data_IF_193310377277
#
_entry.id   IF_193310377277
#
_cell.length_a   1.000
_cell.length_b   1.000
_cell.length_c   1.000
_cell.angle_alpha   90.00
_cell.angle_beta   90.00
_cell.angle_gamma   90.00
#
_symmetry.space_group_name_H-M   'P 1'
#
loop_
_entity.id
_entity.type
_entity.pdbx_description
1 polymer ?
#
# COMPACT_ATOMS: atom_id res chain seq x y z
N UNK A 1 -72.27 33.92 0.06
CA UNK A 1 -71.37 32.60 0.63
C UNK A 1 -70.13 32.00 0.15
N UNK A 2 -69.29 32.56 -0.23
CA UNK A 2 -68.27 32.09 -0.63
C UNK A 2 -66.90 31.49 0.23
N UNK A 3 -66.03 30.35 0.60
CA UNK A 3 -65.98 29.36 1.69
C UNK A 3 -64.38 29.30 1.00
N UNK A 4 -63.59 30.37 1.08
CA UNK A 4 -61.91 29.85 1.04
C UNK A 4 -61.19 28.79 1.54
N UNK A 5 -61.03 28.28 0.44
CA UNK A 5 -59.93 27.10 0.85
C UNK A 5 -58.35 27.64 0.74
N UNK A 6 -58.08 27.43 2.35
CA UNK A 6 -56.74 27.50 2.36
C UNK A 6 -55.79 25.89 1.98
N UNK A 7 -55.06 26.39 0.90
CA UNK A 7 -54.07 25.28 0.72
C UNK A 7 -52.58 25.36 1.84
N UNK A 8 -52.67 24.59 2.36
CA UNK A 8 -50.97 24.58 3.27
C UNK A 8 -49.99 24.04 2.70
N UNK A 9 -49.12 24.29 2.00
CA UNK A 9 -47.79 23.64 1.51
C UNK A 9 -46.70 23.34 2.45
N UNK A 10 -47.22 21.85 2.90
CA UNK A 10 -45.98 21.55 4.18
C UNK A 10 -44.49 21.56 2.90
N UNK A 11 -43.57 22.26 3.30
CA UNK A 11 -42.25 21.90 2.73
C UNK A 11 -41.67 21.25 3.39
N UNK A 12 -41.31 20.09 2.99
CA UNK A 12 -40.47 18.68 3.17
C UNK A 12 -38.97 19.36 3.15
N UNK A 13 -38.13 19.73 4.24
CA UNK A 13 -36.78 19.96 4.47
C UNK A 13 -36.50 18.12 4.61
N UNK A 14 -35.78 17.94 3.25
CA UNK A 14 -34.93 17.19 3.15
C UNK A 14 -33.20 17.47 3.77
N UNK A 15 -33.52 16.88 5.03
CA UNK A 15 -31.76 16.61 5.51
C UNK A 15 -31.08 15.49 5.11
N UNK A 16 -30.26 16.23 4.03
CA UNK A 16 -28.94 15.39 3.08
C UNK A 16 -28.18 15.21 4.48
N UNK A 17 -28.26 14.05 5.57
CA UNK A 17 -27.32 13.24 6.48
C UNK A 17 -26.22 13.24 5.92
N UNK A 18 -25.28 14.18 5.91
CA UNK A 18 -23.84 14.11 6.14
C UNK A 18 -23.44 12.79 6.73
N UNK A 19 -22.98 11.71 6.12
CA UNK A 19 -22.31 10.93 6.86
C UNK A 19 -21.07 11.29 6.98
N UNK A 20 -20.74 11.58 7.99
CA UNK A 20 -18.84 12.44 8.15
C UNK A 20 -18.40 10.72 8.08
N UNK A 21 -17.94 10.49 7.47
CA UNK A 21 -16.61 9.23 7.48
C UNK A 21 -15.63 9.88 9.08
N UNK A 22 -16.16 8.50 9.40
CA UNK A 22 -14.64 8.77 10.40
C UNK A 22 -13.46 8.77 10.33
N UNK A 23 -12.59 10.36 10.01
CA UNK A 23 -11.37 10.69 9.47
C UNK A 23 -10.54 10.07 10.98
N UNK A 24 -10.17 9.18 11.34
CA UNK A 24 -8.78 8.76 11.79
C UNK A 24 -7.51 8.63 10.98
N UNK A 25 -6.77 9.41 11.29
CA UNK A 25 -5.52 9.84 11.13
C UNK A 25 -5.15 8.55 11.29
N UNK A 26 -4.75 8.07 9.74
CA UNK A 26 -3.29 6.94 10.40
C UNK A 26 -2.29 7.91 10.46
N UNK A 27 -1.59 7.01 11.83
CA UNK A 27 -0.13 7.28 11.85
C UNK A 27 0.99 5.84 11.78
N UNK A 28 2.49 6.43 11.45
CA UNK A 28 3.28 5.42 11.31
C UNK A 28 3.59 4.86 12.92
N UNK A 29 3.40 5.18 14.07
CA UNK A 29 3.51 5.04 15.34
C UNK A 29 3.10 3.60 15.49
N UNK A 30 1.43 3.61 14.90
CA UNK A 30 0.43 2.56 14.69
C UNK A 30 1.32 1.24 14.19
N UNK A 31 1.81 1.48 13.23
CA UNK A 31 1.99 0.65 12.24
C UNK A 31 3.72 0.07 12.69
N UNK A 32 3.44 -1.43 13.35
CA UNK A 32 4.43 -2.32 13.39
C UNK A 32 5.55 -2.77 12.40
N UNK A 33 4.72 -2.96 11.14
CA UNK A 33 5.46 -3.03 9.97
C UNK A 33 5.05 -2.67 8.48
N UNK A 34 6.01 -2.60 7.59
CA UNK A 34 5.48 -3.34 6.10
C UNK A 34 5.96 -4.37 5.22
N UNK A 35 5.06 -5.31 4.60
CA UNK A 35 5.31 -6.81 4.18
C UNK A 35 5.11 -6.18 2.50
N UNK A 36 5.56 -6.29 1.44
CA UNK A 36 5.80 -6.09 0.47
C UNK A 36 5.90 -7.39 -0.28
N UNK A 37 4.69 -7.83 -1.15
CA UNK A 37 4.53 -9.11 -1.51
C UNK A 37 4.76 -9.10 -3.16
N UNK A 38 5.82 -9.54 -3.69
CA UNK A 38 6.23 -9.90 -5.08
C UNK A 38 5.41 -11.09 -5.68
N UNK A 39 4.14 -10.57 -6.04
CA UNK A 39 3.37 -12.30 -6.90
C UNK A 39 3.45 -11.97 -7.88
N UNK A 40 2.59 -12.90 -8.89
CA UNK A 40 1.84 -12.81 -10.14
C UNK A 40 0.72 -13.60 -10.33
N UNK A 41 -0.44 -13.80 -10.57
CA UNK A 41 -1.94 -14.36 -11.24
C UNK A 41 -0.95 -15.58 -12.17
N UNK A 42 -0.17 -15.67 -12.89
CA UNK A 42 0.68 -16.64 -13.57
C UNK A 42 1.41 -17.78 -13.10
N UNK A 43 1.69 -17.22 -11.83
CA UNK A 43 2.84 -18.33 -11.08
C UNK A 43 2.10 -19.19 -10.13
N UNK A 44 2.18 -20.46 -10.41
CA UNK A 44 1.23 -21.37 -9.39
C UNK A 44 1.54 -21.93 -8.06
N UNK A 45 2.79 -21.13 -7.59
CA UNK A 45 3.32 -21.36 -5.81
C UNK A 45 2.76 -19.93 -5.38
N UNK A 46 2.26 -19.40 -6.11
CA UNK A 46 1.59 -17.64 -5.35
C UNK A 46 0.39 -17.39 -4.70
N UNK A 47 -0.37 -18.12 -4.72
CA UNK A 47 -1.64 -18.13 -4.08
C UNK A 47 -1.73 -18.79 -2.73
N UNK A 48 -1.01 -19.19 -2.48
CA UNK A 48 -1.11 -19.40 -0.82
C UNK A 48 -0.37 -18.30 -0.54
N UNK A 49 0.52 -17.42 -0.72
CA UNK A 49 0.99 -16.07 -0.16
C UNK A 49 0.34 -15.11 -0.41
N UNK A 50 -0.58 -15.17 -1.56
CA UNK A 50 -1.75 -13.71 -1.77
C UNK A 50 -2.49 -13.95 -0.73
N UNK A 51 -3.25 -15.13 -0.82
CA UNK A 51 -3.52 -15.88 0.99
C UNK A 51 -3.08 -15.22 2.44
N UNK A 52 -1.83 -15.70 2.73
CA UNK A 52 -1.48 -14.73 3.62
C UNK A 52 -1.21 -13.83 3.91
N UNK A 53 -1.12 -12.37 2.84
CA UNK A 53 -1.13 -11.63 2.53
C UNK A 53 -2.50 -11.11 2.94
N UNK A 54 -3.47 -11.45 2.39
CA UNK A 54 -4.67 -10.98 2.68
C UNK A 54 -4.82 -11.32 4.20
N UNK A 55 -4.31 -11.75 5.02
CA UNK A 55 -4.61 -12.06 6.70
C UNK A 55 -4.31 -10.74 7.44
N UNK A 56 -2.88 -10.15 6.65
CA UNK A 56 -1.76 -9.76 7.17
C UNK A 56 -2.63 -8.04 6.70
N UNK A 57 -3.31 -7.80 5.86
CA UNK A 57 -3.96 -6.83 5.22
C UNK A 57 -5.10 -6.30 6.12
N UNK A 58 -5.76 -7.32 6.90
CA UNK A 58 -6.58 -7.14 8.04
C UNK A 58 -5.87 -6.43 9.72
N UNK A 59 -4.79 -6.77 9.20
CA UNK A 59 -4.06 -6.43 11.04
C UNK A 59 -3.59 -4.90 11.12
N UNK A 60 -4.00 -4.25 11.97
CA UNK A 60 -3.91 -2.63 11.64
C UNK A 60 -2.85 -2.31 11.98
N UNK A 61 -1.85 -3.06 11.83
CA UNK A 61 -0.40 -2.22 13.07
C UNK A 61 0.54 -3.05 11.89
N UNK A 62 -0.10 -3.82 10.02
CA UNK A 62 0.49 -4.49 9.32
C UNK A 62 0.06 -3.44 8.05
N UNK A 63 1.14 -2.68 7.01
CA UNK A 63 1.26 -1.95 6.05
C UNK A 63 1.04 -3.29 4.93
N UNK A 64 0.48 -4.11 4.20
CA UNK A 64 0.37 -5.36 3.61
C UNK A 64 0.06 -4.77 2.12
N UNK A 65 1.27 -4.61 0.98
CA UNK A 65 1.36 -4.55 -0.43
C UNK A 65 1.18 -5.82 -1.22
N UNK A 66 0.44 -6.04 -2.46
CA UNK A 66 0.69 -6.98 -3.37
C UNK A 66 1.54 -5.90 -4.65
N UNK A 67 2.50 -6.81 -4.69
CA UNK A 67 3.50 -5.85 -5.81
C UNK A 67 3.37 -6.77 -7.10
N UNK A 68 2.16 -7.18 -8.18
CA UNK A 68 1.80 -7.85 -9.33
C UNK A 68 3.41 -7.68 -10.23
N UNK A 69 4.32 -8.70 -10.87
CA UNK A 69 5.48 -8.73 -11.42
C UNK A 69 4.85 -9.21 -12.94
N UNK A 70 5.45 -8.66 -13.88
CA UNK A 70 5.00 -8.52 -14.89
C UNK A 70 5.60 -10.06 -15.72
N UNK A 71 6.77 -10.50 -15.23
CA UNK A 71 7.90 -11.72 -15.72
C UNK A 71 7.34 -12.75 -16.25
N UNK A 72 6.17 -13.47 -15.26
CA UNK A 72 5.21 -14.59 -15.66
C UNK A 72 4.64 -14.27 -16.67
N UNK A 73 4.13 -13.49 -17.13
CA UNK A 73 3.60 -13.08 -18.75
C UNK A 73 3.26 -14.25 -19.71
N UNK A 74 4.85 -14.73 -19.91
CA UNK A 74 4.97 -15.37 -20.78
C UNK A 74 4.54 -17.05 -20.95
N UNK A 75 4.02 -17.22 -19.80
CA UNK A 75 3.47 -18.45 -19.41
C UNK A 75 2.37 -18.66 -20.45
N UNK A 76 1.36 -17.88 -20.74
CA UNK A 76 0.09 -17.71 -21.70
C UNK A 76 -0.79 -17.26 -20.59
N UNK A 77 -0.72 -16.76 -19.44
CA UNK A 77 -1.51 -15.44 -18.79
C UNK A 77 -0.85 -14.16 -18.76
N UNK A 78 -1.50 -13.13 -19.30
CA UNK A 78 -0.80 -11.89 -18.85
C UNK A 78 -2.01 -11.38 -17.74
N UNK A 79 -0.84 -11.20 -16.32
CA UNK A 79 -1.45 -10.59 -15.14
C UNK A 79 -1.71 -9.13 -15.56
N UNK A 80 -2.97 -8.91 -15.25
CA UNK A 80 -3.65 -7.48 -15.57
C UNK A 80 -3.18 -6.52 -14.54
N UNK A 81 -2.80 -7.21 -13.20
CA UNK A 81 -2.02 -6.30 -12.07
C UNK A 81 -0.74 -5.68 -12.33
N UNK A 82 -0.31 -7.12 -13.22
CA UNK A 82 0.91 -7.33 -13.11
C UNK A 82 1.84 -5.69 -14.29
N UNK A 83 3.40 -5.14 -13.73
CA UNK A 83 3.72 -4.36 -13.90
C UNK A 83 5.53 -4.36 -13.96
N UNK A 84 5.70 -4.01 -15.17
CA UNK A 84 7.20 -3.55 -15.22
C UNK A 84 7.88 -2.63 -13.95
N UNK A 85 7.23 -1.57 -14.07
CA UNK A 85 7.87 -0.75 -12.55
C UNK A 85 7.89 -2.02 -11.31
N UNK A 86 6.68 -2.81 -10.80
CA UNK A 86 6.73 -3.50 -9.70
C UNK A 86 8.31 -4.58 -9.90
N UNK A 87 8.47 -5.74 -10.99
CA UNK A 87 9.60 -5.98 -10.87
C UNK A 87 10.64 -5.43 -11.24
N UNK A 88 10.42 -3.71 -11.60
CA UNK A 88 11.89 -3.57 -10.88
C UNK A 88 12.35 -2.85 -10.15
N UNK A 89 11.26 -2.85 -8.71
CA UNK A 89 11.37 -2.08 -7.68
C UNK A 89 12.27 -3.74 -6.85
N UNK A 90 11.21 -4.78 -7.13
CA UNK A 90 11.58 -6.60 -6.89
C UNK A 90 13.27 -6.38 -7.34
N UNK A 91 13.97 -6.17 -8.48
CA UNK A 91 14.87 -6.23 -9.03
C UNK A 91 15.92 -5.37 -8.14
N UNK A 92 15.44 -4.15 -7.66
CA UNK A 92 16.49 -3.30 -7.34
C UNK A 92 16.58 -3.17 -5.82
N UNK A 93 15.70 -4.57 -4.64
CA UNK A 93 15.42 -4.84 -3.74
C UNK A 93 16.32 -6.31 -3.52
N UNK A 94 16.43 -7.10 -4.98
CA UNK A 94 17.39 -8.58 -4.53
C UNK A 94 19.24 -7.68 -4.80
N UNK A 95 19.34 -6.59 -5.47
CA UNK A 95 20.31 -6.03 -5.01
C UNK A 95 20.79 -5.32 -4.32
N UNK A 96 19.73 -4.92 -3.46
CA UNK A 96 20.13 -3.88 -1.97
C UNK A 96 20.14 -5.05 -0.86
N UNK A 97 19.30 -6.24 -0.37
CA UNK A 97 19.46 -7.32 0.10
C UNK A 97 20.62 -8.59 -0.17
N UNK A 98 20.91 -8.34 -1.22
CA UNK A 98 22.30 -9.56 -1.92
C UNK A 98 21.59 -10.86 -2.48
N UNK A 99 20.38 -11.14 -2.42
CA UNK A 99 20.08 -12.05 -3.41
C UNK A 99 20.20 -12.49 -4.11
N UNK A 100 20.80 -11.91 -5.01
CA UNK A 100 21.23 -11.91 -6.27
C UNK A 100 20.28 -12.61 -7.38
N UNK A 101 19.10 -13.09 -6.88
CA UNK A 101 18.01 -13.43 -7.88
C UNK A 101 16.61 -12.65 -7.75
N UNK A 102 16.16 -12.93 -8.12
CA UNK A 102 14.33 -12.55 -8.10
C UNK A 102 13.49 -13.68 -8.26
N UNK A 103 12.52 -14.05 -7.55
CA UNK A 103 11.40 -15.16 -7.38
C UNK A 103 10.01 -14.65 -7.06
N UNK A 104 9.07 -15.18 -7.05
CA UNK A 104 8.09 -15.49 -6.90
C UNK A 104 7.30 -16.67 -6.06
N UNK A 105 6.55 -16.63 -4.97
CA UNK A 105 6.07 -15.13 -3.99
C UNK A 105 7.63 -14.79 -3.00
N UNK A 106 8.12 -13.61 -3.60
CA UNK A 106 8.82 -13.45 -2.69
C UNK A 106 8.33 -11.83 -1.27
N UNK A 107 8.15 -12.25 -0.19
CA UNK A 107 7.52 -10.98 0.71
C UNK A 107 9.13 -10.72 1.27
N UNK A 108 9.17 -8.74 1.01
CA UNK A 108 10.40 -8.18 1.46
C UNK A 108 9.67 -7.27 3.10
N UNK A 109 10.35 -7.51 3.72
CA UNK A 109 9.80 -7.11 5.57
C UNK A 109 10.57 -5.89 5.66
N UNK A 110 9.48 -4.88 5.77
CA UNK A 110 10.61 -3.60 6.41
C UNK A 110 11.88 -3.01 5.54
N UNK A 111 11.62 -3.61 4.26
CA UNK A 111 12.70 -3.36 3.49
C UNK A 111 13.88 -3.86 4.24
N UNK A 112 14.53 -4.84 4.65
CA UNK A 112 15.43 -4.97 5.41
C UNK A 112 15.97 -6.74 5.16
N UNK A 113 14.55 -7.45 4.81
CA UNK A 113 14.66 -8.89 5.03
C UNK A 113 13.84 -9.64 4.09
N UNK A 114 13.88 -10.17 3.04
CA UNK A 114 13.42 -11.23 1.91
C UNK A 114 13.19 -12.58 2.46
N UNK A 115 12.05 -12.93 2.54
CA UNK A 115 11.86 -14.65 2.68
C UNK A 115 10.41 -14.63 1.70
N UNK A 116 10.78 -16.29 1.47
CA UNK A 116 9.22 -17.02 0.73
C UNK A 116 8.01 -16.65 1.17
N UNK A 117 7.41 -15.96 0.43
CA UNK A 117 6.39 -15.40 0.69
C UNK A 117 4.73 -16.22 0.94
N UNK A 118 5.09 -17.69 0.72
CA UNK A 118 3.99 -18.41 1.48
C UNK A 118 4.46 -19.34 2.70
N UNK A 119 5.64 -18.42 3.27
CA UNK A 119 5.58 -19.15 5.13
C UNK A 119 5.37 -18.03 5.94
N UNK A 120 4.21 -17.83 6.16
CA UNK A 120 3.61 -16.85 7.16
C UNK A 120 4.75 -16.93 8.51
N UNK A 121 5.20 -17.86 9.13
CA UNK A 121 6.14 -18.21 10.47
C UNK A 121 7.36 -17.45 9.74
N UNK A 122 8.09 -17.12 8.35
CA UNK A 122 9.30 -16.59 8.26
C UNK A 122 9.05 -14.63 8.25
N UNK A 123 7.51 -14.98 7.67
CA UNK A 123 7.27 -13.31 7.84
C UNK A 123 7.12 -12.94 9.06
N UNK A 124 6.51 -13.34 9.56
CA UNK A 124 6.36 -12.84 11.26
C UNK A 124 7.34 -12.97 11.92
N UNK A 125 8.63 -13.97 11.85
CA UNK A 125 9.61 -13.41 12.36
C UNK A 125 10.52 -12.36 12.03
N UNK A 126 10.56 -11.77 10.22
CA UNK A 126 10.66 -11.06 9.77
C UNK A 126 10.39 -9.52 10.73
N UNK A 127 9.02 -9.76 10.60
CA UNK A 127 8.63 -8.55 11.35
C UNK A 127 9.11 -8.57 12.85
N UNK A 128 9.14 -9.23 13.65
CA UNK A 128 9.69 -9.33 15.22
C UNK A 128 11.13 -8.66 14.85
N UNK A 129 12.01 -9.17 14.08
CA UNK A 129 13.41 -8.92 13.84
C UNK A 129 14.18 -7.76 13.44
N UNK A 130 12.89 -6.68 12.54
CA UNK A 130 12.89 -5.71 11.52
C UNK A 130 12.16 -4.61 12.21
N UNK A 131 11.19 -5.17 13.36
CA UNK A 131 10.76 -4.28 13.87
C UNK A 131 10.79 -2.61 13.99
N UNK A 132 10.66 -1.68 13.88
CA UNK A 132 10.96 -0.10 14.30
C UNK A 132 9.64 0.57 15.67
N UNK A 133 9.28 -0.97 15.83
CA UNK A 133 8.25 -0.19 16.67
C UNK A 133 8.12 0.49 17.81
N UNK A 134 7.37 1.59 18.33
CA UNK A 134 7.36 2.36 19.93
C UNK A 134 7.53 3.89 19.33
N UNK A 135 7.52 4.43 20.78
CA UNK A 135 7.48 5.87 20.72
C UNK A 135 8.77 6.63 20.45
N UNK A 136 10.21 5.98 20.76
CA UNK A 136 11.23 6.12 20.24
C UNK A 136 12.08 6.11 18.58
N UNK A 137 11.11 5.88 18.00
CA UNK A 137 11.01 6.36 16.47
C UNK A 137 11.77 7.63 16.04
N UNK A 138 12.62 7.54 15.52
CA UNK A 138 13.48 9.42 15.23
C UNK A 138 12.58 9.90 13.99
N UNK A 139 11.81 9.46 13.67
CA UNK A 139 10.88 9.56 12.39
C UNK A 139 9.20 9.31 12.35
N UNK A 140 8.47 9.90 12.26
CA UNK A 140 7.12 9.68 11.55
C UNK A 140 6.27 10.20 10.39
N UNK A 141 4.99 9.18 9.82
CA UNK A 141 4.28 10.00 8.69
C UNK A 141 3.02 9.55 9.36
N UNK A 142 2.13 10.43 8.61
CA UNK A 142 1.10 10.33 9.00
C UNK A 142 -0.15 10.93 7.67
N UNK A 143 -1.16 10.12 7.33
CA UNK A 143 -1.88 10.12 6.70
C UNK A 143 -3.45 10.63 7.47
N UNK A 144 -3.78 11.48 6.62
CA UNK A 144 -5.63 12.38 6.80
C UNK A 144 -6.20 12.38 5.78
N UNK A 145 -7.43 12.31 5.61
CA UNK A 145 -8.48 12.48 4.42
C UNK A 145 -8.99 14.21 5.49
N UNK A 146 -9.08 14.88 4.30
CA UNK A 146 -9.25 16.74 4.70
C UNK A 146 -9.92 16.91 3.74
N UNK A 147 -11.14 16.99 3.69
CA UNK A 147 -12.59 17.28 2.44
C UNK A 147 -11.64 15.81 1.36
N UNK A 148 -11.34 16.86 0.50
CA UNK A 148 -11.45 16.04 -0.89
C UNK A 148 -9.50 16.05 -0.94
N UNK A 149 -9.29 15.99 0.20
CA UNK A 149 -7.55 16.17 -0.02
C UNK A 149 -7.03 15.15 0.93
N UNK A 150 -5.91 14.06 0.22
CA UNK A 150 -5.57 13.12 1.16
C UNK A 150 -4.52 14.55 1.58
N UNK A 151 -3.59 14.67 2.93
CA UNK A 151 -2.91 15.41 3.41
C UNK A 151 -2.18 14.16 4.28
N UNK A 152 -0.85 14.49 3.44
CA UNK A 152 0.55 13.52 4.59
C UNK A 152 1.72 14.34 4.70
N UNK A 153 1.90 14.31 5.97
CA UNK A 153 2.69 14.81 6.74
C UNK A 153 3.99 13.97 7.15
N UNK A 154 5.18 14.15 7.49
CA UNK A 154 6.27 13.48 7.72
C UNK A 154 6.87 14.37 8.80
N UNK A 155 7.59 13.89 9.48
CA UNK A 155 8.44 14.68 11.12
C UNK A 155 8.91 13.71 11.90
N UNK A 156 10.33 14.39 12.24
CA UNK A 156 11.27 14.13 12.60
C UNK A 156 12.78 14.09 12.25
N UNK A 157 13.84 13.66 12.92
CA UNK A 157 15.52 13.48 12.37
C UNK A 157 15.20 11.95 11.91
N UNK A 158 15.55 12.06 10.22
CA UNK A 158 15.83 11.06 9.37
C UNK A 158 16.86 10.71 10.05
N UNK A 159 17.67 9.18 10.31
CA UNK A 159 18.66 8.11 9.77
C UNK A 159 19.28 8.90 8.40
N UNK A 160 20.47 9.01 8.35
CA UNK A 160 21.09 9.00 6.66
C UNK A 160 21.52 8.04 6.89
N UNK A 161 21.17 6.81 6.05
CA UNK A 161 21.76 5.71 5.27
C UNK A 161 22.61 5.74 4.23
N UNK A 162 23.80 5.33 4.06
CA UNK A 162 24.44 5.71 2.73
C UNK A 162 24.86 6.85 2.49
N UNK A 163 24.77 8.05 3.70
CA UNK A 163 25.01 9.23 3.37
C UNK A 163 23.93 10.06 2.70
N UNK A 164 22.63 9.43 2.36
CA UNK A 164 21.85 9.87 1.26
C UNK A 164 20.33 10.55 2.17
N UNK A 165 19.42 11.33 1.51
CA UNK A 165 18.26 11.27 2.20
C UNK A 165 17.45 9.90 2.07
N UNK A 166 16.65 9.74 2.61
CA UNK A 166 15.37 9.01 2.34
C UNK A 166 14.30 9.39 1.77
N UNK A 167 13.52 8.92 0.91
CA UNK A 167 12.44 9.62 0.24
C UNK A 167 11.41 9.13 0.54
N UNK A 168 10.45 10.12 0.36
CA UNK A 168 8.99 9.29 0.85
C UNK A 168 7.98 9.34 -0.38
N UNK A 169 7.36 8.16 -0.45
CA UNK A 169 6.57 7.46 -1.25
C UNK A 169 5.25 7.45 -0.89
N UNK A 170 4.46 7.76 -2.36
CA UNK A 170 2.91 7.44 -2.16
C UNK A 170 2.59 6.40 -2.99
N UNK A 171 2.09 5.06 -2.39
CA UNK A 171 1.68 3.76 -2.95
C UNK A 171 0.04 4.25 -3.20
N UNK A 172 -0.73 3.25 -4.08
CA UNK A 172 -2.17 3.73 -4.30
C UNK A 172 -2.25 1.85 -4.42
N UNK A 173 -3.79 1.37 -3.64
CA UNK A 173 -3.41 -0.16 -4.05
C UNK A 173 -5.53 -0.18 -4.29
N UNK A 174 -5.75 -1.89 -4.55
CA UNK A 174 -7.15 -1.57 -4.74
C UNK A 174 -6.88 -2.74 -3.29
N UNK A 175 -8.31 -2.76 -2.57
CA UNK A 175 -8.90 -3.43 -1.62
C UNK A 175 -8.67 -5.05 -1.59
N UNK A 176 -9.61 -5.23 -2.72
CA UNK A 176 -9.51 -6.79 -3.37
C UNK A 176 -9.87 -6.42 -4.53
N UNK A 177 -8.80 -7.08 -5.42
CA UNK A 177 -9.89 -7.79 -6.90
C UNK A 177 -9.85 -9.25 -7.08
N UNK A 178 -11.05 -9.74 -7.63
CA UNK A 178 -11.36 -11.09 -7.93
C UNK A 178 -11.15 -11.32 -9.84
N UNK A 179 -10.33 -12.21 -10.00
CA UNK A 179 -9.90 -12.33 -11.58
C UNK A 179 -10.21 -14.16 -11.61
N UNK A 180 -10.94 -14.39 -12.54
CA UNK A 180 -11.07 -15.87 -13.02
C UNK A 180 -9.87 -15.87 -14.07
N UNK A 181 -9.06 -17.26 -14.10
CA UNK A 181 -7.70 -17.01 -14.88
C UNK A 181 -8.22 -18.68 -15.82
N UNK A 182 -8.10 -17.58 -16.77
CA UNK A 182 -8.82 -18.80 -18.24
C UNK A 182 -7.70 -19.04 -19.04
N UNK A 183 -6.25 -19.14 -18.38
CA UNK A 183 -4.88 -20.08 -19.39
C UNK A 183 -3.92 -19.79 -18.15
N UNK A 184 -2.84 -20.06 -18.34
CA UNK A 184 -1.55 -20.25 -17.82
C UNK A 184 -1.78 -21.82 -16.62
N UNK A 185 -0.42 -21.47 -16.02
CA UNK A 185 -0.70 -22.70 -14.55
C UNK A 185 -1.68 -22.40 -13.49
N UNK A 186 -2.51 -21.41 -13.58
CA UNK A 186 -3.37 -21.42 -12.68
C UNK A 186 -4.61 -21.11 -13.70
N UNK A 187 -4.75 -21.78 -14.58
CA UNK A 187 -5.81 -22.06 -15.22
C UNK A 187 -7.15 -22.31 -14.33
N UNK A 188 -8.54 -22.14 -14.36
CA UNK A 188 -9.78 -22.64 -13.49
C UNK A 188 -10.09 -22.11 -12.32
N UNK A 189 -8.96 -21.36 -11.56
CA UNK A 189 -9.11 -20.72 -10.68
C UNK A 189 -9.73 -19.73 -10.39
N UNK A 190 -10.27 -19.10 -9.15
CA UNK A 190 -10.43 -17.12 -9.33
C UNK A 190 -9.68 -17.28 -8.11
N UNK A 191 -9.18 -16.31 -8.55
CA UNK A 191 -7.87 -15.25 -7.68
C UNK A 191 -8.37 -14.07 -7.11
N UNK A 192 -7.62 -13.72 -5.89
CA UNK A 192 -8.20 -12.42 -5.06
C UNK A 192 -7.37 -12.24 -4.28
N UNK A 193 -7.34 -10.96 -5.31
CA UNK A 193 -5.58 -10.24 -5.18
C UNK A 193 -5.83 -9.43 -3.78
N UNK A 194 -5.65 -9.33 -2.85
CA UNK A 194 -5.75 -8.10 -1.63
C UNK A 194 -4.66 -7.15 -1.76
N UNK A 195 -5.13 -5.27 -1.92
CA UNK A 195 -4.12 -4.83 -1.75
C UNK A 195 -3.10 -4.96 -2.71
N UNK A 196 -3.58 -4.80 -4.33
CA UNK A 196 -2.94 -4.93 -5.39
C UNK A 196 -2.25 -3.96 -5.76
N UNK A 197 -1.19 -3.67 -5.59
CA UNK A 197 -0.56 -2.08 -5.99
C UNK A 197 -0.74 -1.39 -7.19
N UNK A 198 -1.91 -0.49 -7.63
CA UNK A 198 -2.28 0.12 -8.86
C UNK A 198 -0.69 0.66 -9.13
N UNK A 199 -0.58 1.70 -8.30
CA UNK A 199 0.80 2.77 -8.89
C UNK A 199 1.78 3.25 -7.64
N UNK A 200 2.77 3.55 -7.72
CA UNK A 200 3.22 3.94 -6.86
C UNK A 200 4.53 5.37 -7.38
N UNK A 201 4.99 6.20 -6.79
CA UNK A 201 5.82 7.23 -6.92
C UNK A 201 6.29 7.84 -5.40
N UNK A 202 7.55 8.32 -5.81
CA UNK A 202 8.33 9.34 -5.20
C UNK A 202 7.67 10.71 -5.09
N UNK A 203 7.20 11.05 -4.27
CA UNK A 203 6.78 12.26 -3.53
C UNK A 203 8.27 13.43 -3.55
N UNK A 204 9.37 12.85 -3.16
CA UNK A 204 10.37 13.65 -2.86
C UNK A 204 11.84 12.95 -1.80
N UNK A 205 12.43 13.29 -1.99
CA UNK A 205 13.46 13.36 -0.75
C UNK A 205 13.40 13.89 0.73
N UNK A 206 13.08 13.80 1.62
CA UNK A 206 12.86 14.10 2.67
C UNK A 206 14.54 14.61 3.49
N UNK A 207 14.81 15.85 4.17
CA UNK A 207 15.52 16.19 4.62
C UNK A 207 15.27 15.91 5.95
N UNK A 208 14.62 16.17 6.71
CA UNK A 208 14.42 16.19 8.39
C UNK A 208 13.23 17.17 8.54
N UNK A 209 12.91 18.21 7.68
CA UNK A 209 12.08 19.26 8.35
C UNK A 209 10.98 18.66 8.17
N UNK A 210 10.11 19.45 8.70
CA UNK A 210 8.40 19.52 9.10
C UNK A 210 7.44 19.30 7.20
N UNK A 211 7.55 18.39 6.60
CA UNK A 211 7.03 18.28 5.42
C UNK A 211 5.25 17.85 5.81
N UNK A 212 4.92 18.69 4.88
CA UNK A 212 2.97 18.62 4.47
C UNK A 212 3.07 18.86 2.82
N UNK A 213 2.40 17.29 2.74
CA UNK A 213 1.90 17.46 0.93
C UNK A 213 -0.02 16.92 1.09
N UNK A 214 -0.02 17.93 0.31
CA UNK A 214 -1.98 17.56 -0.62
C UNK A 214 -1.94 17.35 -1.26
N UNK A 215 -2.79 15.95 -1.13
CA UNK A 215 -2.82 15.52 -2.78
C UNK A 215 -4.08 15.63 -3.40
N UNK A 216 -4.87 15.88 -3.76
CA UNK A 216 -6.47 15.82 -4.69
C UNK A 216 -6.73 14.23 -4.49
N UNK A 217 -8.11 13.82 -3.59
CA UNK A 217 -8.10 12.56 -3.79
C UNK A 217 -8.73 12.09 -5.20
N UNK A 218 -9.16 12.33 -5.79
CA UNK A 218 -9.37 12.40 -7.21
C UNK A 218 -8.71 11.74 -8.27
N UNK A 219 -6.85 12.65 -7.85
CA UNK A 219 -6.07 11.92 -8.35
C UNK A 219 -5.52 10.42 -8.12
N UNK A 220 -5.96 10.23 -6.87
CA UNK A 220 -5.41 9.06 -6.73
C UNK A 220 -6.72 8.31 -6.75
N UNK A 221 -8.01 7.88 -6.67
CA UNK A 221 -8.59 6.89 -6.36
C UNK A 221 -9.00 6.44 -8.21
N UNK A 222 -8.66 7.60 -8.82
CA UNK A 222 -9.11 7.11 -10.42
C UNK A 222 -10.45 7.40 -10.82
N UNK A 223 -10.54 7.51 -12.31
CA UNK A 223 -12.24 7.60 -12.64
C UNK A 223 -12.67 6.78 -12.11
N UNK A 224 -12.75 5.59 -11.61
CA UNK A 224 -14.08 4.39 -10.90
C UNK A 224 -14.19 4.40 -9.45
N UNK A 225 -13.42 5.28 -9.05
CA UNK A 225 -13.28 5.73 -7.42
C UNK A 225 -13.99 3.94 -7.13
N UNK A 226 -12.61 3.52 -7.16
CA UNK A 226 -12.82 2.01 -6.81
C UNK A 226 -12.44 1.96 -4.89
N UNK A 227 -12.93 1.13 -4.60
CA UNK A 227 -12.48 0.71 -3.00
C UNK A 227 -11.27 0.10 -3.40
N UNK A 228 -10.25 1.23 -2.52
CA UNK A 228 -8.61 0.45 -2.24
C UNK A 228 -8.21 1.93 -0.58
N UNK A 229 -7.13 2.14 -1.10
CA UNK A 229 -6.32 3.04 -0.10
C UNK A 229 -4.77 3.37 -0.79
N UNK A 230 -4.20 4.18 0.36
CA UNK A 230 -2.67 4.32 0.30
C UNK A 230 -2.18 4.15 1.38
N UNK A 231 -0.76 4.14 0.72
CA UNK A 231 -0.04 4.24 1.81
C UNK A 231 1.24 5.21 1.60
N UNK A 232 1.31 5.78 2.87
CA UNK A 232 2.99 6.61 2.31
C UNK A 232 3.96 5.69 3.63
N UNK A 233 5.41 5.69 2.72
CA UNK A 233 6.26 5.05 2.92
C UNK A 233 7.49 6.02 2.74
N UNK A 234 7.74 6.04 4.17
CA UNK A 234 9.41 6.75 4.10
C UNK A 234 10.47 6.03 4.05
N UNK A 235 10.96 6.11 3.20
CA UNK A 235 12.45 4.70 2.92
C UNK A 235 13.38 5.42 2.84
N UNK A 236 14.50 4.43 3.83
CA UNK A 236 16.28 5.22 3.18
C UNK A 236 16.36 4.65 1.64
N UNK A 237 17.36 4.82 1.21
CA UNK A 237 18.31 5.04 -0.04
C UNK A 237 19.42 4.64 0.50
N UNK A 238 19.62 3.77 -0.69
CA UNK A 238 21.04 2.94 -0.35
C UNK A 238 22.05 4.39 -1.38
N UNK A 239 23.56 4.05 -1.30
CA UNK A 239 24.20 5.01 -1.80
C UNK A 239 24.29 4.82 -3.01
N UNK A 240 24.08 3.35 -3.82
CA UNK A 240 23.57 2.95 -5.14
C UNK A 240 22.29 3.23 -5.77
N UNK A 241 21.41 4.14 -4.22
CA UNK A 241 20.17 4.69 -5.08
C UNK A 241 19.01 3.24 -4.64
N UNK A 242 19.38 1.99 -4.35
CA UNK A 242 18.41 0.96 -4.23
C UNK A 242 17.50 1.04 -3.07
N UNK A 243 16.72 0.75 -3.13
CA UNK A 243 15.60 0.92 -1.70
C UNK A 243 16.83 0.13 -0.76
N UNK A 244 16.38 0.86 0.73
CA UNK A 244 16.75 0.40 1.76
C UNK A 244 15.54 -0.13 3.57
N UNK A 245 16.67 0.45 4.46
CA UNK A 245 14.86 0.16 5.39
C UNK A 245 14.00 1.13 5.13
N UNK A 246 12.91 0.64 5.24
CA UNK A 246 11.38 1.15 5.88
C UNK A 246 11.43 1.87 7.05
N UNK A 247 11.78 3.19 7.25
CA UNK A 247 12.01 3.99 8.68
C UNK A 247 10.36 4.53 9.01
N UNK A 248 8.84 4.77 8.66
CA UNK A 248 8.44 4.67 9.06
C UNK A 248 7.09 4.48 7.53
N UNK A 249 5.91 4.17 8.02
CA UNK A 249 4.94 3.77 7.18
C UNK A 249 3.30 4.34 7.55
N UNK A 250 2.38 5.05 7.10
CA UNK A 250 1.33 4.88 7.50
C UNK A 250 0.22 4.52 6.25
N UNK A 251 -0.97 3.91 6.43
CA UNK A 251 -1.73 3.50 5.46
C UNK A 251 -3.43 3.98 5.45
N UNK A 252 -4.08 4.29 4.63
CA UNK A 252 -5.41 4.77 5.07
C UNK A 252 -6.51 4.47 4.14
N UNK A 253 -7.39 3.34 4.25
CA UNK A 253 -8.68 2.83 2.85
C UNK A 253 -9.67 3.86 3.11
N UNK A 254 -10.83 3.74 1.49
CA UNK A 254 -11.24 4.42 0.83
C UNK A 254 -12.38 4.26 0.42
#
# INVERSE_FOLDING_TARGET
MTTGRVLALAAALLLAGRVAADEHPSNSRDVRGVVELFTSQGCSSCPPADRILAKLAREPDIVALAYHVDYWDYIGWSDPLGSRANTDRQRAYSKALGSGTIYTPQAVVNGQRDVVGSREADIRRALEETATAGDERPVSVELSIQGDRLHISADGVPARIGGRAPVLMLITYDEAIETVIDKGENKGLTLRDAHAVRDWRILGMWDGKALAVDIPLASILGPEARKGGCAAVLQSVTAAGAPGPILAAAAIDF
#
